data_IF_117982947651
#
_entry.id   IF_117982947651
#
_cell.length_a   1.000
_cell.length_b   1.000
_cell.length_c   1.000
_cell.angle_alpha   90.00
_cell.angle_beta   90.00
_cell.angle_gamma   90.00
#
_symmetry.space_group_name_H-M   'P 1'
#
loop_
_entity.id
_entity.type
_entity.pdbx_description
1 polymer ?
#
# COMPACT_ATOMS: atom_id res chain seq x y z
N UNK A 1 21.76 -25.59 -15.23
CA UNK A 1 20.13 -25.66 -14.90
C UNK A 1 20.03 -24.54 -13.58
N UNK A 2 19.57 -23.39 -14.46
CA UNK A 2 19.86 -21.64 -13.36
C UNK A 2 18.05 -21.72 -12.66
N UNK A 3 18.48 -22.15 -11.12
CA UNK A 3 17.68 -21.66 -10.12
C UNK A 3 17.25 -20.49 -9.72
N UNK A 4 16.49 -19.57 -10.86
CA UNK A 4 15.92 -18.16 -10.42
C UNK A 4 15.24 -18.44 -9.31
N UNK A 5 16.03 -18.25 -7.95
CA UNK A 5 15.52 -17.95 -6.46
C UNK A 5 13.92 -17.39 -6.64
N UNK A 6 13.03 -17.65 -6.47
CA UNK A 6 11.89 -17.31 -6.52
C UNK A 6 11.35 -16.07 -5.52
N UNK A 7 11.78 -14.98 -5.41
CA UNK A 7 11.26 -14.27 -4.19
C UNK A 7 10.33 -13.83 -4.06
N UNK A 8 9.60 -13.46 -2.84
CA UNK A 8 8.40 -13.66 -2.30
C UNK A 8 7.15 -12.65 -2.81
N UNK A 9 6.22 -12.99 -3.37
CA UNK A 9 5.18 -12.18 -3.90
C UNK A 9 4.72 -11.06 -2.86
N UNK A 10 4.49 -9.88 -3.61
CA UNK A 10 4.44 -8.55 -2.26
C UNK A 10 2.81 -7.86 -2.55
N UNK A 11 2.45 -7.76 -1.26
CA UNK A 11 0.82 -7.19 -1.48
C UNK A 11 0.70 -5.92 -0.51
N UNK A 12 -0.01 -4.62 -0.97
CA UNK A 12 -0.92 -3.48 -1.14
C UNK A 12 -1.79 -3.62 -0.13
N UNK A 13 -2.07 -2.98 0.75
CA UNK A 13 -3.45 -2.69 1.55
C UNK A 13 -3.74 -1.06 2.71
N UNK A 14 -4.90 -1.00 2.14
CA UNK A 14 -5.30 0.08 3.28
C UNK A 14 -5.82 -0.42 4.48
N UNK A 15 -5.98 0.23 5.49
CA UNK A 15 -6.90 0.68 6.40
C UNK A 15 -6.72 1.70 6.99
N UNK A 16 -8.26 2.43 7.35
CA UNK A 16 -8.38 3.73 7.92
C UNK A 16 -8.57 3.19 8.95
N UNK A 17 -7.88 3.95 10.06
CA UNK A 17 -8.47 3.66 11.80
C UNK A 17 -10.14 3.84 11.95
N UNK A 18 -11.34 3.32 11.92
CA UNK A 18 -12.55 3.24 12.42
C UNK A 18 -13.11 4.23 11.80
N UNK A 19 -14.17 3.10 11.36
CA UNK A 19 -15.32 4.99 11.17
C UNK A 19 -16.78 3.96 10.41
N UNK A 20 -17.58 3.80 10.80
CA UNK A 20 -19.09 3.05 10.84
C UNK A 20 -19.39 3.33 9.31
N UNK A 21 -19.78 2.25 8.48
CA UNK A 21 -20.47 2.40 7.20
C UNK A 21 -21.30 3.20 6.78
N UNK A 22 -21.40 3.90 6.34
CA UNK A 22 -22.40 5.32 5.61
C UNK A 22 -22.60 5.53 4.44
N UNK A 23 -23.66 5.25 4.08
CA UNK A 23 -23.93 5.71 2.37
C UNK A 23 -23.85 6.85 2.05
N UNK A 24 -22.78 7.19 0.84
CA UNK A 24 -22.93 8.27 0.16
C UNK A 24 -22.94 8.33 -1.70
N UNK A 25 -24.33 9.38 -1.16
CA UNK A 25 -24.27 9.77 -2.53
C UNK A 25 -23.80 11.26 -2.34
N UNK A 26 -22.77 11.79 -2.78
CA UNK A 26 -22.48 13.63 -3.16
C UNK A 26 -21.63 13.79 -3.62
N UNK A 27 -21.96 13.93 -4.97
CA UNK A 27 -21.64 15.44 -6.23
C UNK A 27 -19.86 15.29 -5.98
N UNK A 28 -19.61 15.15 -7.63
CA UNK A 28 -18.28 15.53 -7.58
C UNK A 28 -17.57 16.96 -7.92
N UNK A 29 -18.46 17.50 -7.52
CA UNK A 29 -17.78 19.16 -7.08
C UNK A 29 -17.00 19.72 -5.94
N UNK A 30 -17.13 18.98 -5.24
CA UNK A 30 -16.59 19.08 -4.17
C UNK A 30 -14.73 18.80 -4.01
N UNK A 31 -14.41 17.78 -4.92
CA UNK A 31 -13.29 17.35 -5.13
C UNK A 31 -12.38 18.73 -5.42
N UNK A 32 -12.38 19.44 -6.26
CA UNK A 32 -11.24 20.35 -6.74
C UNK A 32 -11.32 21.48 -5.89
N UNK A 33 -12.02 21.76 -4.85
CA UNK A 33 -11.29 22.62 -3.97
C UNK A 33 -11.17 22.29 -3.44
N UNK A 34 -10.50 21.28 -2.19
CA UNK A 34 -9.77 20.90 -1.74
C UNK A 34 -8.38 21.33 -2.36
N UNK A 35 -8.10 20.62 -3.36
CA UNK A 35 -6.84 20.65 -4.42
C UNK A 35 -6.07 22.20 -4.12
N UNK A 36 -6.74 23.36 -4.03
CA UNK A 36 -5.93 24.45 -3.85
C UNK A 36 -5.77 24.99 -2.73
N UNK A 37 -6.33 24.77 -1.73
CA UNK A 37 -6.20 25.23 -0.25
C UNK A 37 -5.11 24.46 0.57
N UNK A 38 -5.00 23.35 -0.32
CA UNK A 38 -3.26 23.07 0.65
C UNK A 38 -1.60 23.21 0.28
N UNK A 39 -1.81 23.97 -1.00
CA UNK A 39 -0.67 24.57 -1.30
C UNK A 39 0.48 25.81 -0.36
N UNK A 40 -0.36 26.07 0.40
CA UNK A 40 0.07 27.56 1.45
C UNK A 40 -0.08 26.87 3.10
N UNK A 41 -0.73 25.87 3.64
CA UNK A 41 -0.85 25.13 4.63
C UNK A 41 0.62 24.35 5.07
N UNK A 42 1.57 24.84 5.98
CA UNK A 42 2.60 23.77 7.00
C UNK A 42 2.02 22.28 7.04
N UNK A 43 2.64 21.07 6.56
CA UNK A 43 2.36 20.10 6.67
C UNK A 43 1.84 19.54 8.04
N UNK A 44 0.39 19.70 8.27
CA UNK A 44 0.01 19.46 9.30
C UNK A 44 0.33 17.94 10.10
N UNK A 45 1.52 17.78 10.50
CA UNK A 45 2.16 16.33 10.90
C UNK A 45 1.40 15.29 10.51
N UNK A 46 0.72 15.19 9.05
CA UNK A 46 0.20 13.83 8.73
C UNK A 46 -0.76 13.66 9.61
N UNK A 47 -1.29 14.41 10.35
CA UNK A 47 -2.95 15.13 11.04
C UNK A 47 -3.94 15.42 10.10
N UNK A 48 -5.19 14.83 9.94
CA UNK A 48 -6.41 15.36 9.48
C UNK A 48 -7.38 14.73 9.88
N UNK A 49 -8.82 15.99 9.88
CA UNK A 49 -9.79 15.50 10.38
C UNK A 49 -10.99 14.62 9.71
N UNK A 50 -10.91 13.43 10.08
CA UNK A 50 -12.23 12.65 9.64
C UNK A 50 -13.56 12.56 10.28
N UNK A 51 -14.38 11.71 10.06
CA UNK A 51 -15.72 11.47 10.33
C UNK A 51 -15.45 11.42 11.92
N UNK A 52 -14.47 10.44 12.33
CA UNK A 52 -14.55 10.48 13.99
C UNK A 52 -13.19 10.90 14.70
N UNK A 53 -12.80 12.25 14.09
CA UNK A 53 -11.91 13.06 14.53
C UNK A 53 -10.88 13.01 13.86
N UNK A 54 -9.78 13.27 14.39
CA UNK A 54 -8.33 13.70 14.12
C UNK A 54 -7.71 12.55 13.76
N UNK A 55 -7.46 12.35 12.68
CA UNK A 55 -6.75 10.58 12.67
C UNK A 55 -5.21 10.95 11.35
N UNK A 56 -4.84 10.07 11.45
CA UNK A 56 -3.39 9.40 10.03
C UNK A 56 -3.67 7.82 9.74
N UNK A 57 -3.54 8.11 8.35
CA UNK A 57 -3.44 6.89 7.75
C UNK A 57 -2.42 5.97 7.74
N UNK A 58 -1.89 5.35 7.98
CA UNK A 58 -0.67 4.50 7.47
C UNK A 58 -0.52 3.56 6.55
N UNK A 59 -0.37 4.03 5.24
CA UNK A 59 -0.03 2.88 4.20
C UNK A 59 0.97 2.25 3.93
N UNK A 60 0.92 0.70 3.96
CA UNK A 60 2.29 0.05 4.02
C UNK A 60 2.16 -1.16 2.86
N UNK A 61 3.36 -1.26 2.02
CA UNK A 61 3.45 -2.61 1.75
C UNK A 61 4.01 -3.82 1.92
N UNK A 62 3.64 -4.42 2.17
CA UNK A 62 3.78 -5.74 3.23
C UNK A 62 4.72 -6.80 1.91
N UNK A 63 5.39 -7.91 2.51
CA UNK A 63 6.23 -8.97 1.70
C UNK A 63 4.92 -10.49 2.18
N UNK A 64 5.27 -11.32 1.29
CA UNK A 64 4.12 -12.43 1.37
C UNK A 64 4.47 -13.32 3.18
N UNK A 65 5.57 -12.71 3.56
CA UNK A 65 5.77 -13.40 5.14
C UNK A 65 5.10 -12.36 6.37
N UNK A 66 4.14 -11.42 5.76
CA UNK A 66 3.97 -10.09 6.25
C UNK A 66 4.83 -9.22 7.35
N UNK A 67 5.81 -9.35 6.58
CA UNK A 67 6.72 -8.39 7.01
C UNK A 67 6.51 -6.89 5.93
N UNK A 68 6.84 -5.46 7.06
CA UNK A 68 6.40 -4.68 6.37
C UNK A 68 7.71 -3.81 5.47
N UNK A 69 7.81 -3.53 4.33
CA UNK A 69 9.13 -3.44 3.06
C UNK A 69 8.85 -1.88 2.80
N UNK A 70 7.49 -0.64 2.62
CA UNK A 70 8.10 0.60 3.04
C UNK A 70 6.50 0.53 3.14
N UNK A 71 6.38 1.82 3.85
CA UNK A 71 5.50 2.64 4.70
C UNK A 71 5.39 4.42 4.03
N UNK A 72 4.06 4.96 4.39
CA UNK A 72 3.90 6.38 4.02
C UNK A 72 3.19 6.59 5.17
N UNK A 73 3.08 7.63 5.86
CA UNK A 73 1.97 8.34 6.89
C UNK A 73 1.05 9.73 5.91
N UNK A 74 -0.24 9.31 6.10
CA UNK A 74 -0.84 10.92 5.47
C UNK A 74 -2.30 11.19 6.17
N UNK A 75 -2.30 12.28 6.40
CA UNK A 75 -3.50 12.77 6.80
C UNK A 75 -4.98 11.87 6.74
N UNK A 76 -5.56 11.60 7.82
CA UNK A 76 -7.07 10.82 7.53
C UNK A 76 -8.01 10.89 6.66
N UNK A 77 -7.81 12.11 6.35
CA UNK A 77 -9.10 12.64 4.99
C UNK A 77 -8.38 11.70 3.54
N UNK A 78 -7.31 12.03 3.98
CA UNK A 78 -6.65 12.08 2.60
C UNK A 78 -6.81 10.87 1.80
N UNK A 79 -7.36 10.95 0.43
CA UNK A 79 -7.81 8.97 -0.49
C UNK A 79 -6.19 8.43 -0.51
N UNK A 80 -6.46 6.93 -0.38
CA UNK A 80 -6.18 6.00 -0.30
C UNK A 80 -4.45 5.96 -2.03
N UNK A 81 -5.48 6.39 -3.03
CA UNK A 81 -5.06 6.34 -4.47
C UNK A 81 -3.24 7.21 -4.08
N UNK A 82 -3.48 8.20 -3.52
CA UNK A 82 -2.51 9.44 -3.55
C UNK A 82 -1.32 8.99 -2.46
N UNK A 83 -1.35 8.15 -1.71
CA UNK A 83 -0.02 7.72 -1.27
C UNK A 83 0.54 6.41 -2.14
N UNK A 84 0.07 6.34 -3.18
CA UNK A 84 0.53 4.81 -3.76
C UNK A 84 2.04 5.10 -4.56
N UNK A 85 2.25 6.31 -4.99
CA UNK A 85 3.50 6.53 -5.58
C UNK A 85 4.50 6.67 -4.75
N UNK A 86 4.21 7.55 -3.58
CA UNK A 86 4.93 7.74 -2.12
C UNK A 86 5.77 6.67 -1.55
N UNK A 87 4.11 5.54 -1.80
CA UNK A 87 5.25 3.88 -1.48
C UNK A 87 5.73 2.92 -2.17
N UNK A 88 5.69 3.21 -3.47
CA UNK A 88 6.45 2.50 -4.06
C UNK A 88 7.67 3.31 -4.49
N UNK A 89 7.83 4.58 -4.39
CA UNK A 89 9.14 5.11 -4.04
C UNK A 89 9.89 4.85 -2.91
N UNK A 90 9.04 4.70 -2.02
CA UNK A 90 9.71 3.96 -0.63
C UNK A 90 10.40 2.71 -0.91
N UNK A 91 10.03 1.71 -1.45
CA UNK A 91 10.21 0.46 -1.41
C UNK A 91 11.42 -0.14 -2.00
N UNK A 92 11.98 -0.70 -0.84
CA UNK A 92 14.07 -0.77 -1.09
C UNK A 92 13.32 -2.61 -0.57
N UNK A 93 13.97 -3.20 -1.19
CA UNK A 93 14.00 -4.33 -1.09
C UNK A 93 15.53 -4.94 -0.86
N UNK A 94 16.27 -5.58 0.39
CA UNK A 94 17.56 -6.20 0.78
C UNK A 94 17.96 -7.24 -0.21
N UNK A 95 18.58 -7.58 -0.98
CA UNK A 95 19.23 -8.94 -1.41
C UNK A 95 20.51 -9.92 -0.76
N UNK A 96 20.20 -10.72 -0.28
CA UNK A 96 21.02 -11.40 0.00
C UNK A 96 22.34 -11.30 -0.59
N UNK A 97 23.78 -10.66 -0.13
CA UNK A 97 24.63 -10.43 -0.59
C UNK A 97 24.85 -8.98 -0.68
N UNK A 98 25.94 -8.45 -1.66
CA UNK A 98 26.68 -7.20 -1.96
C UNK A 98 25.42 -6.54 -3.28
N UNK A 99 25.05 -5.34 -3.33
CA UNK A 99 24.50 -4.88 -4.69
C UNK A 99 23.32 -3.74 -3.95
N UNK A 100 22.98 -3.07 -4.51
CA UNK A 100 21.82 -2.31 -4.49
C UNK A 100 20.27 -2.50 -4.49
N UNK A 101 19.79 -2.47 -3.11
CA UNK A 101 18.36 -2.59 -3.09
C UNK A 101 17.42 -2.76 -3.91
N UNK A 102 16.39 -4.14 -4.53
CA UNK A 102 15.70 -4.15 -5.28
C UNK A 102 14.05 -3.02 -4.98
N UNK A 103 14.38 -1.92 -5.52
CA UNK A 103 12.92 -1.52 -5.96
C UNK A 103 11.72 -1.61 -6.80
N UNK A 104 11.77 -2.99 -7.68
CA UNK A 104 10.89 -3.30 -8.54
C UNK A 104 10.03 -4.64 -7.90
N UNK A 105 9.26 -4.96 -7.28
CA UNK A 105 8.68 -6.29 -7.28
C UNK A 105 8.23 -6.75 -8.51
N UNK A 106 7.98 -8.37 -7.87
CA UNK A 106 7.56 -8.93 -9.49
C UNK A 106 5.86 -8.39 -9.20
N UNK A 107 5.30 -8.85 -8.63
CA UNK A 107 3.50 -8.40 -8.44
C UNK A 107 3.74 -7.35 -7.18
N UNK A 108 2.23 -6.86 -7.66
CA UNK A 108 1.51 -5.93 -6.79
C UNK A 108 -0.06 -6.26 -6.49
N UNK A 109 -0.46 -6.34 -5.38
CA UNK A 109 -1.67 -6.84 -5.00
C UNK A 109 -2.04 -5.90 -4.56
N UNK A 110 -3.41 -5.06 -4.87
CA UNK A 110 -3.95 -4.35 -3.83
C UNK A 110 -5.35 -4.37 -4.20
N UNK A 111 -5.81 -3.10 -2.94
CA UNK A 111 -7.49 -3.27 -3.07
C UNK A 111 -8.09 -2.53 -4.69
N UNK A 112 -9.73 -2.61 -4.51
CA UNK A 112 -9.80 -1.99 -5.53
C UNK A 112 -9.89 -0.53 -5.46
N UNK A 113 -9.63 -0.03 -4.76
CA UNK A 113 -9.25 1.29 -4.31
C UNK A 113 -8.29 2.15 -5.28
N UNK A 114 -7.07 0.97 -5.27
CA UNK A 114 -6.10 1.25 -6.18
C UNK A 114 -6.44 1.07 -7.81
N UNK A 115 -7.57 0.98 -8.44
CA UNK A 115 -7.93 0.60 -9.74
C UNK A 115 -7.64 1.30 -10.73
N UNK A 116 -7.20 2.84 -10.83
CA UNK A 116 -7.28 3.61 -11.52
C UNK A 116 -6.36 3.14 -12.29
N UNK A 117 -6.63 4.09 -13.78
CA UNK A 117 -5.83 3.66 -15.03
C UNK A 117 -4.29 4.07 -14.79
N UNK A 118 -4.15 5.03 -14.38
CA UNK A 118 -3.02 5.58 -13.92
C UNK A 118 -1.90 4.91 -13.37
N UNK A 119 -2.77 4.42 -11.52
CA UNK A 119 -1.70 3.23 -11.43
C UNK A 119 -1.41 2.00 -12.08
N UNK A 120 -2.43 1.44 -13.12
CA UNK A 120 -1.71 0.64 -14.08
C UNK A 120 -1.00 0.27 -15.03
N UNK A 121 -0.86 1.80 -15.57
CA UNK A 121 -0.22 2.18 -16.62
C UNK A 121 1.19 2.45 -15.85
N UNK A 122 1.12 2.71 -14.64
CA UNK A 122 2.65 2.98 -13.90
C UNK A 122 3.03 2.00 -13.87
N UNK A 123 2.07 0.39 -13.41
CA UNK A 123 2.89 -0.31 -12.89
C UNK A 123 3.32 -1.29 -14.03
N UNK A 124 2.78 -1.12 -15.05
CA UNK A 124 2.79 -1.96 -16.43
C UNK A 124 4.19 -1.15 -16.87
N UNK A 125 4.20 0.24 -17.39
CA UNK A 125 5.61 1.06 -17.29
C UNK A 125 6.68 0.34 -16.65
N UNK A 126 6.57 0.03 -15.32
CA UNK A 126 7.68 -0.79 -14.48
C UNK A 126 7.93 -2.05 -14.81
N UNK A 127 7.36 -2.75 -15.58
CA UNK A 127 7.23 -4.34 -15.63
C UNK A 127 6.72 -5.06 -14.48
N UNK A 128 5.97 -4.20 -13.88
CA UNK A 128 5.35 -4.87 -12.94
C UNK A 128 4.02 -5.90 -12.77
N UNK A 129 3.90 -6.78 -12.60
CA UNK A 129 2.61 -7.14 -12.50
C UNK A 129 1.33 -6.77 -11.55
N UNK A 130 0.29 -6.32 -11.97
CA UNK A 130 -0.66 -5.50 -11.10
C UNK A 130 -2.03 -6.57 -11.33
N UNK A 131 -2.38 -7.22 -9.86
CA UNK A 131 -3.44 -7.72 -9.36
C UNK A 131 -4.32 -6.65 -8.83
N UNK A 132 -5.32 -6.56 -9.40
CA UNK A 132 -5.97 -5.41 -8.55
C UNK A 132 -7.44 -5.21 -9.09
N UNK A 133 -8.29 -5.50 -8.40
CA UNK A 133 -9.74 -5.95 -9.02
C UNK A 133 -10.21 -4.49 -9.58
N UNK A 134 -11.13 -4.99 -10.55
CA UNK A 134 -11.78 -3.16 -11.18
C UNK A 134 -12.81 -3.14 -10.28
N UNK A 135 -13.31 -1.73 -10.01
CA UNK A 135 -14.70 -1.33 -9.73
C UNK A 135 -15.76 -1.70 -10.07
N UNK A 136 -16.91 -1.88 -10.03
CA UNK A 136 -18.36 -1.89 -10.67
C UNK A 136 -18.64 -1.09 -12.06
N UNK A 137 -18.37 0.19 -11.33
CA UNK A 137 -18.29 1.24 -12.49
C UNK A 137 -17.04 1.26 -13.30
N UNK A 138 -16.36 0.90 -13.51
CA UNK A 138 -15.35 0.56 -14.59
C UNK A 138 -15.19 -0.64 -15.39
N UNK A 139 -15.86 -1.75 -14.93
CA UNK A 139 -16.52 -2.63 -15.13
C UNK A 139 -17.86 -2.34 -16.53
N UNK A 140 -18.25 -1.40 -16.07
CA UNK A 140 -19.69 -0.92 -16.74
C UNK A 140 -19.57 0.24 -17.73
N UNK A 141 -18.71 0.70 -17.34
CA UNK A 141 -18.69 1.77 -18.65
C UNK A 141 -17.74 1.23 -19.27
N UNK A 142 -16.80 0.03 -19.27
CA UNK A 142 -16.09 -0.37 -19.90
C UNK A 142 -16.92 -1.23 -21.10
N UNK A 143 -18.18 -1.71 -20.38
CA UNK A 143 -19.09 -2.40 -21.27
C UNK A 143 -19.81 -1.52 -22.30
N UNK A 144 -20.34 -0.34 -21.27
CA UNK A 144 -20.93 0.63 -22.35
C UNK A 144 -20.44 0.90 -23.57
N UNK A 145 -19.30 1.25 -23.44
CA UNK A 145 -17.74 1.69 -24.58
C UNK A 145 -17.83 0.32 -26.13
N UNK A 146 -18.35 -1.04 -25.50
CA UNK A 146 -18.57 -2.21 -26.27
C UNK A 146 -17.30 -2.23 -27.07
N UNK A 147 -17.15 -2.37 -27.79
CA UNK A 147 -15.77 -2.41 -28.80
C UNK A 147 -14.45 -1.28 -28.41
N UNK A 148 -14.83 0.06 -28.10
CA UNK A 148 -13.73 0.84 -27.48
C UNK A 148 -13.68 1.02 -26.37
N UNK A 149 -14.14 0.34 -25.10
CA UNK A 149 -13.93 0.25 -23.73
C UNK A 149 -12.48 -1.05 -23.90
N UNK A 150 -11.95 -1.36 -24.86
CA UNK A 150 -10.73 -2.51 -24.64
C UNK A 150 -10.74 -3.41 -23.98
N UNK A 151 -9.42 -4.00 -24.33
CA UNK A 151 -9.13 -5.58 -23.33
C UNK A 151 -9.81 -5.31 -21.52
N UNK A 152 -10.17 -5.93 -20.91
CA UNK A 152 -10.24 -5.75 -19.30
C UNK A 152 -9.08 -6.14 -19.33
N UNK A 153 -8.30 -5.74 -17.81
CA UNK A 153 -7.22 -5.43 -17.17
C UNK A 153 -7.37 -7.39 -16.27
N UNK A 154 -5.98 -7.66 -16.54
CA UNK A 154 -5.88 -8.72 -16.06
C UNK A 154 -5.78 -9.34 -15.01
N UNK A 155 -6.81 -9.92 -14.18
CA UNK A 155 -6.82 -10.44 -13.00
C UNK A 155 -6.59 -11.91 -12.62
N UNK A 156 -5.69 -11.89 -12.03
CA UNK A 156 -5.37 -13.50 -11.31
C UNK A 156 -5.84 -13.77 -10.02
N UNK A 157 -7.23 -14.48 -9.48
CA UNK A 157 -8.12 -14.35 -8.46
C UNK A 157 -7.07 -15.47 -7.90
N UNK A 158 -6.36 -16.23 -7.84
CA UNK A 158 -5.83 -17.16 -7.10
C UNK A 158 -4.61 -16.23 -6.33
N UNK A 159 -3.91 -15.55 -6.63
CA UNK A 159 -2.71 -15.02 -6.51
C UNK A 159 -3.59 -13.92 -5.40
N UNK A 160 -4.84 -13.31 -6.00
CA UNK A 160 -5.37 -12.09 -5.10
C UNK A 160 -5.98 -12.64 -3.39
N UNK A 161 -6.22 -14.04 -3.53
CA UNK A 161 -6.53 -14.73 -2.51
C UNK A 161 -5.18 -14.46 -1.31
N UNK A 162 -4.02 -13.97 -1.71
CA UNK A 162 -2.94 -13.81 -1.04
C UNK A 162 -3.11 -12.05 -0.31
N UNK A 163 -3.79 -11.55 -0.72
CA UNK A 163 -3.48 -10.25 -0.33
C UNK A 163 -3.94 -10.33 1.38
N UNK A 164 -4.59 -11.00 1.92
CA UNK A 164 -4.69 -10.77 3.20
C UNK A 164 -3.36 -10.83 4.07
N UNK A 165 -2.21 -11.26 3.47
CA UNK A 165 -1.26 -10.81 4.21
C UNK A 165 -0.96 -9.77 4.99
N UNK A 166 -1.49 -8.39 4.36
CA UNK A 166 -1.26 -7.03 4.44
C UNK A 166 -2.24 -6.74 5.40
N UNK A 167 -3.16 -7.15 5.56
CA UNK A 167 -4.14 -7.00 6.62
C UNK A 167 -3.53 -8.17 7.85
N UNK A 168 -2.65 -8.66 8.23
CA UNK A 168 -2.22 -9.40 8.76
C UNK A 168 -0.99 -9.02 9.40
N UNK A 169 -0.28 -8.05 8.39
CA UNK A 169 0.68 -7.04 8.62
C UNK A 169 0.63 -5.99 9.56
N UNK A 170 -0.47 -5.60 9.05
CA UNK A 170 -1.69 -4.75 9.83
C UNK A 170 -1.72 -4.92 11.33
N UNK A 171 -2.17 -6.22 11.57
CA UNK A 171 -2.57 -6.41 12.50
C UNK A 171 -0.96 -6.79 13.90
N UNK A 172 -0.03 -7.24 13.24
CA UNK A 172 1.16 -7.45 13.74
C UNK A 172 1.50 -6.02 14.19
N UNK A 173 1.44 -5.20 13.24
CA UNK A 173 1.98 -3.36 14.03
C UNK A 173 1.04 -2.99 14.66
N UNK A 174 -0.27 -3.14 15.14
CA UNK A 174 -0.65 -2.83 15.78
C UNK A 174 -0.68 -3.41 17.30
N UNK A 175 -0.26 -4.48 17.27
CA UNK A 175 0.74 -5.32 18.29
C UNK A 175 0.84 -4.56 19.49
N UNK A 176 2.06 -3.63 18.72
CA UNK A 176 2.29 -2.48 19.17
C UNK A 176 1.39 -1.03 19.90
N UNK A 177 0.65 -1.00 21.02
CA UNK A 177 -0.12 0.44 21.23
C UNK A 177 0.03 1.61 20.47
N UNK A 178 1.51 2.01 20.76
CA UNK A 178 2.03 2.88 19.98
C UNK A 178 1.51 3.26 18.71
N UNK A 179 1.80 2.35 18.18
CA UNK A 179 1.08 2.27 16.53
C UNK A 179 -0.39 2.41 16.75
N UNK A 180 -0.81 1.13 17.25
CA UNK A 180 -2.67 1.55 17.69
C UNK A 180 -3.70 2.68 17.49
N UNK A 181 -2.42 3.46 19.00
CA UNK A 181 -2.87 4.58 19.52
C UNK A 181 -1.82 5.69 18.97
N UNK A 182 -2.00 6.59 18.04
CA UNK A 182 -0.92 7.52 17.84
C UNK A 182 -1.02 8.59 18.76
N UNK A 183 -0.11 8.28 20.13
CA UNK A 183 0.44 9.35 20.71
C UNK A 183 1.25 10.53 20.66
N UNK A 184 2.11 10.06 19.80
CA UNK A 184 2.84 11.27 18.66
C UNK A 184 2.46 12.33 18.20
N UNK A 185 2.92 13.87 18.47
CA UNK A 185 2.46 14.58 17.65
C UNK A 185 3.35 14.53 16.99
N UNK A 186 4.61 14.81 16.77
CA UNK A 186 5.03 15.16 15.39
C UNK A 186 4.84 13.65 14.39
N UNK A 187 4.93 14.08 13.31
CA UNK A 187 4.78 12.94 12.18
C UNK A 187 5.87 12.38 11.79
N UNK A 188 7.32 12.89 12.31
CA UNK A 188 8.53 11.89 12.17
C UNK A 188 8.59 10.77 13.07
N UNK A 189 8.18 11.09 14.72
CA UNK A 189 8.69 10.65 15.54
C UNK A 189 7.14 9.27 15.46
N UNK A 190 6.26 9.58 14.88
CA UNK A 190 5.43 8.87 15.11
C UNK A 190 5.87 7.55 13.45
N UNK A 191 6.00 7.85 12.51
CA UNK A 191 7.29 7.25 11.59
C UNK A 191 8.72 5.98 11.96
N UNK A 192 9.03 6.88 13.01
CA UNK A 192 9.96 6.50 14.13
C UNK A 192 9.52 5.16 15.03
N UNK A 193 8.35 4.99 15.65
CA UNK A 193 7.91 4.58 16.10
C UNK A 193 6.86 3.06 15.09
N UNK A 194 6.35 3.25 13.98
CA UNK A 194 5.94 2.45 12.74
C UNK A 194 7.84 1.77 12.48
N UNK A 195 8.76 2.24 12.15
CA UNK A 195 10.03 1.65 12.06
C UNK A 195 10.75 0.40 13.01
N UNK A 196 10.33 0.83 14.13
CA UNK A 196 10.77 -0.02 15.09
C UNK A 196 9.60 -1.21 15.49
N UNK A 197 8.57 -0.91 14.94
CA UNK A 197 7.91 -1.61 14.96
C UNK A 197 7.91 -2.65 14.14
N UNK A 198 8.24 -2.50 13.19
CA UNK A 198 8.57 -3.04 11.59
C UNK A 198 9.81 -3.89 12.17
N UNK A 199 11.09 -3.39 12.53
CA UNK A 199 12.39 -3.97 12.67
C UNK A 199 11.94 -5.33 13.69
N UNK A 200 10.83 -4.75 14.72
CA UNK A 200 10.79 -6.03 16.02
C UNK A 200 9.75 -7.08 14.83
N UNK A 201 8.98 -6.83 14.06
CA UNK A 201 8.13 -8.04 13.06
C UNK A 201 10.06 -8.45 12.20
N UNK A 202 10.29 -7.74 11.92
CA UNK A 202 11.76 -8.62 11.00
C UNK A 202 12.80 -9.03 11.76
N UNK A 203 13.02 -8.91 12.83
CA UNK A 203 14.09 -10.07 13.61
C UNK A 203 12.86 -10.97 13.83
N UNK A 204 11.74 -11.07 14.38
CA UNK A 204 10.74 -12.18 14.84
C UNK A 204 10.95 -13.61 13.66
N UNK A 205 11.03 -13.26 12.45
CA UNK A 205 10.56 -13.80 10.91
C UNK A 205 11.81 -13.54 10.40
N UNK A 206 12.84 -13.49 10.12
CA UNK A 206 14.30 -13.05 9.34
C UNK A 206 14.20 -13.76 7.98
N UNK A 207 14.77 -13.15 7.14
CA UNK A 207 14.80 -14.27 5.98
C UNK A 207 16.00 -15.24 5.78
N UNK A 208 15.59 -16.39 5.29
CA UNK A 208 16.15 -17.25 5.47
C UNK A 208 17.13 -16.98 4.68
N UNK A 209 18.18 -17.20 5.63
CA UNK A 209 19.73 -16.78 4.94
C UNK A 209 20.25 -18.41 4.12
N UNK A 210 20.40 -17.98 3.02
CA UNK A 210 20.75 -19.57 2.42
C UNK A 210 22.32 -20.12 2.75
N UNK A 211 22.09 -20.80 3.83
CA UNK A 211 23.77 -21.24 4.08
C UNK A 211 24.33 -22.11 2.91
N UNK A 212 24.97 -21.23 2.55
CA UNK A 212 26.30 -21.42 1.24
C UNK A 212 27.32 -22.52 2.39
N UNK A 213 26.48 -23.46 2.88
CA UNK A 213 27.81 -24.32 3.84
C UNK A 213 27.36 -25.22 3.51
N UNK A 214 28.07 -25.55 2.18
CA UNK A 214 28.44 -27.36 2.02
C UNK A 214 29.58 -27.91 0.71
N UNK A 215 30.74 -27.42 1.10
CA UNK A 215 32.01 -27.76 0.39
C UNK A 215 32.11 -27.89 -1.27
#
# INVERSE_FOLDING_TARGET
MSHRGMWPRRCWHRRSSQGAESNDKKSAGEAVADAETEAGQPDREALGRSRGGYSTKVHIAADTRCRPVARVVTAGQRHDSIAFDAVMANLRIGRPGRGRPRTRPDRVLADKAYSSMAIRTALHARGIKATIPSKANEITGRTRRGRKGGRPPTFDKAAYKTRNVVERTINKLRQTRAVATRYDKREFVYRGTIDVASIRIWLRDPPETHSRDTA
#
